data_IF_110590747846
#
_entry.id   IF_110590747846
#
_cell.length_a   1.000
_cell.length_b   1.000
_cell.length_c   1.000
_cell.angle_alpha   90.00
_cell.angle_beta   90.00
_cell.angle_gamma   90.00
#
_symmetry.space_group_name_H-M   'P 1'
#
loop_
_entity.id
_entity.type
_entity.pdbx_description
1 polymer ?
#
# COMPACT_ATOMS: atom_id res chain seq x y z
N UNK A 1 73.41 -15.43 25.32
CA UNK A 1 73.98 -14.23 24.53
C UNK A 1 73.72 -13.06 23.44
N UNK A 2 73.09 -12.44 23.33
CA UNK A 2 73.35 -11.05 24.15
C UNK A 2 71.98 -9.99 23.78
N UNK A 3 71.11 -9.73 24.54
CA UNK A 3 70.94 -8.20 25.19
C UNK A 3 71.16 -7.33 23.83
N UNK A 4 69.96 -6.38 23.75
CA UNK A 4 69.49 -5.26 24.28
C UNK A 4 70.35 -4.04 23.86
N UNK A 5 69.16 -3.07 24.01
CA UNK A 5 70.24 -1.34 23.69
C UNK A 5 69.52 -1.10 22.48
N UNK A 6 69.32 0.26 22.21
CA UNK A 6 68.59 1.54 23.29
C UNK A 6 69.12 2.78 21.74
N UNK A 7 68.56 3.97 22.43
CA UNK A 7 68.61 5.57 21.86
C UNK A 7 67.94 5.62 20.07
N UNK A 8 67.25 6.59 20.01
CA UNK A 8 67.75 7.79 20.39
C UNK A 8 66.58 9.31 20.54
N UNK A 9 66.17 9.46 21.56
CA UNK A 9 65.47 10.52 22.01
C UNK A 9 65.37 12.06 20.72
N UNK A 10 63.64 12.46 20.92
CA UNK A 10 63.40 14.12 20.45
C UNK A 10 64.16 14.97 20.00
N UNK A 11 63.30 16.20 19.90
CA UNK A 11 62.49 16.52 19.35
C UNK A 11 62.22 17.85 18.62
N UNK A 12 61.30 18.53 17.73
CA UNK A 12 61.57 19.69 17.31
C UNK A 12 59.95 20.15 17.06
N UNK A 13 59.66 20.88 18.24
CA UNK A 13 58.70 22.29 17.82
C UNK A 13 58.96 23.32 16.35
N UNK A 14 58.06 23.33 15.86
CA UNK A 14 57.73 23.97 15.27
C UNK A 14 56.49 24.88 15.26
N UNK A 15 56.66 25.96 16.47
CA UNK A 15 55.17 26.91 15.65
C UNK A 15 54.65 27.58 14.66
N UNK A 16 53.25 27.23 14.29
CA UNK A 16 52.85 28.16 13.58
C UNK A 16 51.17 28.35 13.90
N UNK A 17 50.52 29.03 15.01
CA UNK A 17 50.69 30.58 14.33
C UNK A 17 49.53 30.76 13.11
N UNK A 18 48.34 30.52 13.24
CA UNK A 18 47.15 31.01 12.25
C UNK A 18 45.78 30.28 12.57
N UNK A 19 44.93 31.57 12.32
CA UNK A 19 43.33 30.55 11.88
C UNK A 19 42.82 30.48 13.05
N UNK A 20 42.41 30.96 14.27
CA UNK A 20 41.22 30.24 14.47
C UNK A 20 39.65 30.98 13.74
N UNK A 21 39.26 30.24 13.02
CA UNK A 21 38.33 29.52 12.19
C UNK A 21 37.02 29.73 13.25
N UNK A 22 36.04 30.51 13.34
CA UNK A 22 35.06 30.76 14.10
C UNK A 22 33.77 29.45 13.54
N UNK A 23 34.11 28.25 14.43
CA UNK A 23 33.06 27.44 13.93
C UNK A 23 31.89 28.22 14.51
N UNK A 24 31.46 28.73 14.10
CA UNK A 24 29.56 28.71 14.15
C UNK A 24 28.99 27.58 14.54
N UNK A 25 28.58 27.23 15.43
CA UNK A 25 27.15 25.85 15.78
C UNK A 25 26.37 26.34 15.57
N UNK A 26 26.13 26.03 14.10
CA UNK A 26 24.42 25.90 13.12
C UNK A 26 24.30 25.07 13.86
N UNK A 27 23.52 25.29 15.02
CA UNK A 27 22.39 24.26 15.83
C UNK A 27 21.61 23.75 14.33
N UNK A 28 21.90 22.76 13.90
CA UNK A 28 20.98 22.06 13.40
C UNK A 28 20.24 21.08 13.88
N UNK A 29 18.93 21.75 14.14
CA UNK A 29 17.75 20.92 14.68
C UNK A 29 17.96 19.82 13.63
N UNK A 30 18.37 19.00 14.36
CA UNK A 30 18.12 16.69 13.71
C UNK A 30 16.60 17.33 14.12
N UNK A 31 15.08 18.17 13.06
CA UNK A 31 14.05 16.96 13.28
C UNK A 31 14.08 15.95 12.65
N UNK A 32 14.23 15.12 13.76
CA UNK A 32 14.09 13.44 14.09
C UNK A 32 12.79 13.10 13.35
N UNK A 33 13.23 12.66 12.08
CA UNK A 33 12.44 12.18 11.07
C UNK A 33 11.39 11.41 11.29
N UNK A 34 10.80 10.86 11.37
CA UNK A 34 9.68 9.96 12.48
C UNK A 34 10.40 8.84 11.67
N UNK A 35 11.00 7.85 12.71
CA UNK A 35 10.64 6.68 12.06
C UNK A 35 9.64 5.98 11.30
N UNK A 36 9.41 5.24 10.23
CA UNK A 36 8.54 4.10 9.99
C UNK A 36 8.20 3.67 10.85
N UNK A 37 7.10 3.87 11.18
CA UNK A 37 6.47 2.78 12.02
C UNK A 37 6.00 1.62 11.66
N UNK A 38 7.22 0.79 11.57
CA UNK A 38 7.12 -0.28 10.89
C UNK A 38 6.00 -1.58 11.90
N UNK A 39 5.19 -1.23 13.03
CA UNK A 39 4.64 -2.00 13.17
C UNK A 39 3.40 -2.60 12.80
N UNK A 40 4.02 -4.16 12.33
CA UNK A 40 3.13 -4.97 11.46
C UNK A 40 1.93 -4.88 12.36
N UNK A 41 1.08 -4.19 12.23
CA UNK A 41 -0.37 -3.85 12.49
C UNK A 41 -1.20 -5.57 11.99
N UNK A 42 -1.40 -6.12 13.27
CA UNK A 42 -2.20 -7.64 13.24
C UNK A 42 -3.54 -6.88 13.34
N UNK A 43 -4.61 -7.62 12.38
CA UNK A 43 -5.77 -7.09 12.30
C UNK A 43 -6.40 -8.09 12.58
N UNK A 44 -7.61 -8.00 13.51
CA UNK A 44 -8.50 -9.26 13.91
C UNK A 44 -9.73 -9.01 13.18
N UNK A 45 -10.10 -10.51 12.66
CA UNK A 45 -11.03 -11.12 11.94
C UNK A 45 -12.61 -10.01 11.85
N UNK A 46 -12.74 -10.32 10.59
CA UNK A 46 -14.37 -9.32 10.10
C UNK A 46 -15.67 -10.25 10.57
N UNK A 47 -16.56 -9.55 11.10
CA UNK A 47 -17.68 -10.27 11.54
C UNK A 47 -18.55 -9.33 10.60
N UNK A 48 -18.83 -10.07 9.18
CA UNK A 48 -19.62 -9.70 8.44
C UNK A 48 -21.36 -9.15 8.98
N UNK A 49 -21.34 -8.70 10.37
CA UNK A 49 -22.73 -8.55 10.34
C UNK A 49 -23.85 -7.45 9.64
N UNK A 50 -24.62 -8.60 8.90
CA UNK A 50 -25.86 -7.82 8.19
C UNK A 50 -26.83 -8.58 9.39
N UNK A 51 -26.90 -7.74 10.25
CA UNK A 51 -27.89 -8.37 11.46
C UNK A 51 -29.25 -7.49 10.50
N UNK A 52 -30.52 -8.14 10.64
CA UNK A 52 -31.03 -8.89 11.42
C UNK A 52 -31.60 -10.44 11.33
N UNK A 53 -32.09 -11.04 12.10
CA UNK A 53 -31.98 -12.43 12.63
C UNK A 53 -32.64 -13.42 12.29
N UNK A 54 -32.22 -14.57 12.99
CA UNK A 54 -32.53 -15.73 13.40
C UNK A 54 -32.70 -17.14 12.36
N UNK A 55 -32.22 -18.30 12.69
CA UNK A 55 -31.97 -18.81 13.71
C UNK A 55 -31.05 -20.16 14.07
N UNK A 56 -30.17 -20.09 14.82
CA UNK A 56 -29.80 -21.94 14.90
C UNK A 56 -28.93 -22.68 14.23
N UNK A 57 -27.89 -22.71 14.13
CA UNK A 57 -26.93 -23.51 14.06
C UNK A 57 -24.78 -22.95 13.93
N UNK A 58 -24.72 -23.10 14.61
CA UNK A 58 -24.06 -24.28 15.58
C UNK A 58 -22.27 -23.94 16.42
N UNK A 59 -22.41 -24.87 17.35
CA UNK A 59 -21.16 -24.90 18.20
C UNK A 59 -20.10 -23.77 18.67
N UNK A 60 -20.52 -23.89 20.16
CA UNK A 60 -19.58 -23.71 21.25
C UNK A 60 -18.70 -24.59 21.56
N UNK A 61 -17.17 -24.26 20.78
CA UNK A 61 -16.00 -24.16 21.31
C UNK A 61 -14.82 -23.53 21.66
N UNK A 62 -14.82 -23.26 22.98
CA UNK A 62 -13.95 -22.04 23.56
C UNK A 62 -12.62 -22.26 23.45
N UNK A 63 -11.96 -23.23 22.57
CA UNK A 63 -10.23 -22.78 22.47
C UNK A 63 -9.49 -23.29 21.67
N UNK A 64 -10.46 -23.21 20.64
CA UNK A 64 -9.35 -23.64 18.53
C UNK A 64 -8.64 -22.34 18.54
N UNK A 65 -7.14 -21.68 18.57
CA UNK A 65 -6.85 -20.45 18.26
C UNK A 65 -6.13 -21.36 16.56
N UNK A 66 -6.39 -21.59 15.66
CA UNK A 66 -6.73 -21.59 14.28
C UNK A 66 -6.78 -20.74 13.49
N UNK A 67 -6.44 -19.25 12.55
CA UNK A 67 -7.09 -19.12 11.46
C UNK A 67 -8.20 -19.23 10.59
N UNK A 68 -8.85 -18.89 11.00
CA UNK A 68 -10.40 -18.24 10.32
C UNK A 68 -9.49 -18.00 9.09
N UNK A 69 -9.68 -18.72 7.90
CA UNK A 69 -9.36 -18.95 6.54
C UNK A 69 -10.85 -18.22 5.88
N UNK A 70 -10.66 -17.10 6.03
CA UNK A 70 -11.87 -16.75 5.36
C UNK A 70 -13.04 -17.12 4.67
N UNK A 71 -13.90 -18.24 4.91
CA UNK A 71 -14.94 -18.05 3.99
C UNK A 71 -15.43 -17.56 3.07
N UNK A 72 -15.27 -17.02 1.69
CA UNK A 72 -15.58 -15.84 0.86
C UNK A 72 -17.23 -16.95 0.67
N UNK A 73 -18.13 -16.54 1.38
CA UNK A 73 -19.40 -17.08 0.74
C UNK A 73 -19.64 -16.64 -0.95
N UNK A 74 -19.64 -17.68 -2.32
CA UNK A 74 -19.76 -17.18 -3.14
C UNK A 74 -21.12 -16.62 -3.36
N UNK A 75 -21.06 -15.05 -3.92
CA UNK A 75 -22.24 -14.13 -4.17
C UNK A 75 -23.11 -14.75 -4.79
N UNK A 76 -24.19 -15.05 -3.94
CA UNK A 76 -25.82 -15.06 -4.79
C UNK A 76 -26.39 -14.27 -5.33
N UNK A 77 -25.70 -14.07 -6.74
CA UNK A 77 -26.05 -13.28 -7.68
C UNK A 77 -25.63 -13.04 -8.80
N UNK A 78 -25.78 -12.45 -10.00
CA UNK A 78 -24.88 -12.24 -10.73
C UNK A 78 -23.28 -11.32 -10.45
N UNK A 79 -22.22 -12.09 -10.91
CA UNK A 79 -21.16 -11.54 -10.51
C UNK A 79 -20.85 -10.03 -10.74
N UNK A 80 -20.56 -9.58 -9.42
CA UNK A 80 -20.34 -8.29 -9.23
C UNK A 80 -19.66 -7.53 -10.32
N UNK A 81 -20.30 -6.72 -11.37
CA UNK A 81 -19.20 -6.46 -12.83
C UNK A 81 -18.37 -5.60 -11.93
N UNK A 82 -17.17 -5.80 -11.96
CA UNK A 82 -15.71 -4.73 -11.26
C UNK A 82 -15.67 -3.28 -12.64
N UNK A 83 -14.68 -2.60 -12.30
CA UNK A 83 -14.15 -1.80 -13.16
C UNK A 83 -13.18 -2.29 -13.71
N UNK A 84 -12.95 -2.48 -14.76
CA UNK A 84 -11.87 -2.59 -15.75
C UNK A 84 -10.59 -1.48 -15.99
N UNK A 85 -9.81 -1.48 -15.45
CA UNK A 85 -8.42 -0.08 -15.39
C UNK A 85 -7.79 -0.64 -15.99
N UNK A 86 -7.26 0.30 -17.79
CA UNK A 86 -6.18 0.08 -18.67
C UNK A 86 -4.82 0.10 -18.01
N UNK A 87 -4.68 0.96 -17.00
CA UNK A 87 -3.19 1.44 -16.61
C UNK A 87 -2.97 0.53 -15.86
N UNK A 88 -3.62 -0.28 -14.68
CA UNK A 88 -3.21 -1.40 -13.96
C UNK A 88 -3.42 -2.87 -14.01
N UNK A 89 -4.23 -3.33 -15.81
CA UNK A 89 -4.48 -4.27 -16.29
C UNK A 89 -5.30 -5.45 -15.53
N UNK A 90 -6.40 -4.65 -15.05
CA UNK A 90 -7.15 -5.74 -14.17
C UNK A 90 -8.47 -5.28 -14.04
N UNK A 91 -9.17 -5.99 -13.25
CA UNK A 91 -10.41 -5.65 -12.63
C UNK A 91 -10.72 -5.47 -11.17
N UNK A 92 -11.33 -4.83 -10.90
CA UNK A 92 -11.07 -3.64 -9.62
C UNK A 92 -12.68 -3.39 -9.37
N UNK A 93 -13.17 -4.38 -7.32
CA UNK A 93 -14.44 -3.69 -6.72
C UNK A 93 -14.37 -2.70 -6.02
N UNK A 94 -14.66 -1.27 -5.99
CA UNK A 94 -15.36 -0.52 -5.41
C UNK A 94 -15.54 -0.79 -3.91
N UNK A 95 -15.12 -1.20 -3.08
CA UNK A 95 -15.32 -1.42 -1.32
C UNK A 95 -15.32 -0.81 -0.59
N UNK A 96 -16.64 -0.71 0.35
CA UNK A 96 -16.56 -0.08 1.34
C UNK A 96 -15.61 -0.63 2.39
N UNK A 97 -15.00 -0.17 3.24
CA UNK A 97 -14.12 -0.53 4.04
C UNK A 97 -13.87 -0.08 5.20
N UNK A 98 -13.52 -0.99 6.48
CA UNK A 98 -13.19 -0.89 8.20
C UNK A 98 -12.07 -1.59 8.31
N UNK A 99 -11.36 -1.01 8.61
CA UNK A 99 -9.79 -1.00 9.51
C UNK A 99 -9.67 -0.71 10.92
N UNK A 100 -9.90 -1.51 12.01
CA UNK A 100 -9.13 -0.98 13.52
C UNK A 100 -7.62 -0.94 13.40
N UNK A 101 -6.69 -0.19 14.02
CA UNK A 101 -5.24 -0.55 13.95
C UNK A 101 -5.17 -0.73 15.58
N UNK A 102 -4.17 -1.58 15.55
CA UNK A 102 -3.70 -1.92 16.70
C UNK A 102 -4.05 -1.07 18.08
N UNK A 103 -4.39 0.07 18.27
CA UNK A 103 -5.12 1.28 19.56
C UNK A 103 -6.23 0.86 19.72
N UNK A 104 -7.12 0.39 18.68
CA UNK A 104 -8.64 0.18 18.56
C UNK A 104 -9.57 1.14 17.76
N UNK A 105 -8.66 2.02 17.29
CA UNK A 105 -9.20 3.46 16.56
C UNK A 105 -9.98 2.63 15.31
N UNK A 106 -10.83 2.84 14.89
CA UNK A 106 -11.89 2.63 13.21
C UNK A 106 -11.33 3.26 12.14
N UNK A 107 -10.80 2.96 11.31
CA UNK A 107 -10.99 3.96 10.42
C UNK A 107 -12.09 2.98 9.04
N UNK A 108 -12.69 4.11 8.37
CA UNK A 108 -13.40 3.41 6.92
C UNK A 108 -13.27 4.53 6.00
N UNK A 109 -12.84 3.94 4.81
CA UNK A 109 -12.95 4.05 3.33
C UNK A 109 -13.30 3.35 2.63
N UNK A 110 -12.81 4.06 1.16
CA UNK A 110 -13.11 3.25 -0.48
C UNK A 110 -12.06 2.06 -0.04
N UNK A 111 -12.13 1.27 -0.64
CA UNK A 111 -10.67 0.68 -1.18
C UNK A 111 -11.25 -0.24 -2.71
N UNK A 112 -9.92 -0.18 -3.18
CA UNK A 112 -10.45 -1.07 -5.20
C UNK A 112 -9.78 -2.57 -4.49
N UNK A 113 -10.88 -3.64 -4.45
CA UNK A 113 -10.42 -4.51 -4.08
C UNK A 113 -10.04 -5.64 -5.93
N UNK A 114 -8.98 -6.10 -6.16
CA UNK A 114 -8.75 -6.59 -6.76
C UNK A 114 -9.35 -7.89 -7.14
N UNK A 115 -10.38 -8.19 -8.31
CA UNK A 115 -11.07 -9.46 -8.80
C UNK A 115 -10.00 -10.57 -9.25
N UNK A 116 -9.59 -9.38 -10.64
CA UNK A 116 -8.49 -10.52 -11.43
C UNK A 116 -7.48 -9.32 -12.00
N UNK A 117 -6.28 -10.03 -12.14
CA UNK A 117 -4.98 -9.17 -12.95
C UNK A 117 -4.63 -9.64 -13.99
N UNK A 118 -4.43 -9.00 -15.07
CA UNK A 118 -3.93 -9.55 -16.56
C UNK A 118 -2.21 -10.25 -16.50
N UNK A 119 -2.36 -11.51 -17.08
CA UNK A 119 -0.60 -11.63 -17.35
C UNK A 119 0.49 -10.58 -17.10
N UNK A 120 0.32 -9.18 -17.75
CA UNK A 120 1.03 -8.36 -17.86
C UNK A 120 1.02 -6.98 -16.90
N UNK A 121 0.01 -7.76 -16.00
CA UNK A 121 -0.62 -6.19 -14.86
C UNK A 121 1.11 -6.03 -14.13
N UNK A 122 1.46 -4.35 -14.09
CA UNK A 122 2.10 -3.98 -13.14
C UNK A 122 2.39 -4.60 -11.63
N UNK A 123 1.15 -4.50 -11.39
CA UNK A 123 0.65 -4.96 -9.95
C UNK A 123 1.19 -5.99 -9.98
N UNK A 124 1.67 -7.09 -10.50
CA UNK A 124 2.36 -8.69 -10.29
C UNK A 124 3.86 -8.17 -9.51
N UNK A 125 3.98 -7.54 -10.34
CA UNK A 125 5.23 -7.84 -9.79
C UNK A 125 5.98 -7.40 -8.70
N UNK A 126 4.85 -6.45 -8.19
CA UNK A 126 5.02 -6.20 -6.32
C UNK A 126 4.10 -7.12 -5.76
N UNK A 127 3.89 -8.54 -6.31
CA UNK A 127 3.04 -10.03 -5.66
C UNK A 127 2.10 -9.67 -5.34
N UNK A 128 0.87 -8.79 -6.18
CA UNK A 128 -0.51 -8.12 -5.12
C UNK A 128 -1.63 -9.39 -6.78
N UNK A 129 -2.44 -9.98 -5.81
CA UNK A 129 -3.37 -10.61 -6.63
C UNK A 129 -4.66 -10.40 -6.06
N UNK A 130 -5.64 -11.39 -6.68
CA UNK A 130 -6.92 -11.38 -6.69
C UNK A 130 -7.19 -11.77 -5.35
N UNK A 131 -8.28 -10.73 -4.67
CA UNK A 131 -8.93 -10.12 -3.19
C UNK A 131 -7.68 -9.50 -2.38
N UNK A 132 -6.68 -8.99 -2.50
CA UNK A 132 -6.04 -7.84 -2.08
C UNK A 132 -6.75 -6.59 -2.56
N UNK A 133 -6.36 -5.74 -1.84
CA UNK A 133 -7.32 -4.61 -1.87
C UNK A 133 -6.17 -2.95 -1.95
N UNK A 134 -6.44 -2.29 -3.05
CA UNK A 134 -5.67 -1.11 -3.49
C UNK A 134 -6.20 0.00 -2.38
N UNK A 135 -5.94 0.81 -2.20
CA UNK A 135 -6.30 1.95 -1.36
C UNK A 135 -5.32 3.48 -1.56
N UNK A 136 -4.51 3.50 -2.26
CA UNK A 136 -3.85 4.63 -2.69
C UNK A 136 -2.89 4.48 -3.61
N UNK A 137 -2.89 5.58 -4.66
CA UNK A 137 -1.36 5.53 -5.55
C UNK A 137 -1.00 6.98 -5.54
N UNK A 138 0.59 6.98 -5.57
CA UNK A 138 0.82 8.47 -4.88
C UNK A 138 0.71 9.03 -3.81
N UNK A 139 -0.03 8.56 -2.95
CA UNK A 139 -0.50 8.82 -1.66
C UNK A 139 -1.77 9.36 -1.52
N UNK A 140 -2.44 9.54 -3.02
CA UNK A 140 -3.72 9.85 -3.36
C UNK A 140 -4.82 8.58 -3.19
N UNK A 141 -6.23 8.92 -1.99
CA UNK A 141 -6.85 8.10 -2.46
C UNK A 141 -7.61 7.65 -3.74
N UNK A 142 -7.98 6.21 -3.77
CA UNK A 142 -8.74 5.83 -4.89
C UNK A 142 -10.45 6.38 -5.30
N UNK A 143 -10.48 6.55 -4.11
CA UNK A 143 -11.98 7.23 -4.19
C UNK A 143 -12.09 8.34 -4.77
N UNK A 144 -11.23 9.35 -5.06
CA UNK A 144 -11.23 10.31 -6.15
C UNK A 144 -11.61 10.68 -7.17
N UNK A 145 -12.66 11.55 -7.29
CA UNK A 145 -13.41 11.30 -8.82
C UNK A 145 -13.95 10.09 -8.68
N UNK A 146 -14.13 9.22 -7.61
CA UNK A 146 -15.14 8.35 -7.95
C UNK A 146 -16.48 8.58 -8.45
N UNK A 147 -17.13 8.17 -9.46
CA UNK A 147 -18.06 8.19 -10.21
C UNK A 147 -18.99 6.91 -10.68
N UNK A 148 -20.32 6.73 -10.84
CA UNK A 148 -21.13 5.41 -11.45
C UNK A 148 -22.30 6.33 -12.34
N UNK A 149 -22.07 5.69 -13.70
CA UNK A 149 -23.01 6.14 -14.46
C UNK A 149 -24.85 5.98 -13.99
N UNK A 150 -24.92 4.49 -13.29
CA UNK A 150 -26.31 4.45 -12.43
C UNK A 150 -26.46 3.47 -11.24
N UNK A 151 -27.51 2.83 -10.85
CA UNK A 151 -26.86 2.04 -8.99
C UNK A 151 -26.89 0.87 -9.72
N UNK A 152 -26.52 0.44 -11.30
CA UNK A 152 -26.30 -0.79 -11.58
C UNK A 152 -25.31 -1.12 -12.30
N UNK A 153 -24.53 -0.05 -12.18
CA UNK A 153 -23.22 -0.10 -12.90
C UNK A 153 -22.29 -0.15 -11.45
N UNK A 154 -20.42 -1.07 -12.32
CA UNK A 154 -19.88 -0.64 -11.60
C UNK A 154 -18.99 0.75 -11.09
N UNK A 155 -18.43 1.40 -9.99
CA UNK A 155 -18.22 2.89 -9.77
C UNK A 155 -16.95 2.60 -10.60
N UNK A 156 -16.30 3.89 -11.40
CA UNK A 156 -15.41 4.12 -12.04
C UNK A 156 -14.36 4.65 -11.31
N UNK A 157 -13.36 4.09 -10.89
CA UNK A 157 -11.74 4.45 -10.20
C UNK A 157 -10.93 5.50 -10.74
N UNK A 158 -11.43 7.02 -10.92
CA UNK A 158 -10.40 7.68 -12.06
C UNK A 158 -9.36 7.55 -11.80
N UNK A 159 -8.79 7.72 -10.65
CA UNK A 159 -7.08 7.58 -9.78
C UNK A 159 -6.75 6.45 -10.15
N UNK A 160 -7.10 5.64 -10.84
CA UNK A 160 -6.75 4.28 -11.45
C UNK A 160 -6.04 4.05 -12.77
N UNK A 161 -6.30 5.42 -13.23
CA UNK A 161 -6.34 5.61 -14.99
C UNK A 161 -5.39 6.84 -14.73
N UNK A 162 -5.36 7.38 -13.84
CA UNK A 162 -4.41 8.65 -13.82
C UNK A 162 -2.92 8.39 -13.57
N UNK A 163 -2.37 7.55 -13.24
CA UNK A 163 -1.62 7.31 -12.60
C UNK A 163 -0.37 6.48 -13.73
N UNK A 164 1.33 7.18 -13.94
CA UNK A 164 2.03 6.53 -14.48
C UNK A 164 3.24 7.16 -14.58
N UNK A 165 4.15 5.86 -15.15
CA UNK A 165 5.58 6.08 -14.50
C UNK A 165 5.38 4.96 -13.27
N UNK A 166 6.71 5.82 -12.46
CA UNK A 166 7.30 5.56 -10.95
C UNK A 166 5.78 5.73 -10.14
N UNK A 167 5.53 4.96 -9.72
CA UNK A 167 4.02 5.26 -8.92
C UNK A 167 4.09 4.18 -7.06
N UNK A 168 3.70 5.24 -6.33
CA UNK A 168 3.78 4.73 -5.17
C UNK A 168 2.04 3.60 -5.04
N UNK A 169 2.29 2.75 -4.72
CA UNK A 169 1.11 1.62 -4.47
C UNK A 169 1.26 1.71 -3.07
N UNK A 170 -0.36 1.59 -2.47
CA UNK A 170 -0.66 1.43 -1.04
C UNK A 170 -1.77 0.36 -0.82
N UNK A 171 -1.64 -0.60 -0.54
CA UNK A 171 -2.66 -1.93 -0.41
C UNK A 171 -2.28 -2.52 0.96
N UNK A 172 -3.04 -3.44 0.64
CA UNK A 172 -3.78 -4.41 2.24
C UNK A 172 -3.81 -5.34 1.50
N UNK A 173 -3.16 -6.62 1.46
CA UNK A 173 -2.75 -8.06 1.41
C UNK A 173 -4.33 -8.53 2.30
N UNK A 174 -4.75 -9.29 1.37
CA UNK A 174 -6.46 -10.06 1.87
C UNK A 174 -5.87 -11.30 2.86
N UNK A 175 -4.82 -11.73 3.45
CA UNK A 175 -4.44 -12.67 4.66
C UNK A 175 -4.47 -11.89 5.66
N UNK A 176 -3.25 -10.85 5.44
CA UNK A 176 -2.94 -10.40 6.65
C UNK A 176 -3.61 -8.59 7.37
N UNK A 177 -4.49 -8.04 6.31
CA UNK A 177 -5.05 -6.95 6.55
C UNK A 177 -3.81 -5.52 6.98
N UNK A 178 -2.57 -6.39 6.78
CA UNK A 178 -1.90 -4.75 7.03
C UNK A 178 -1.76 -3.93 5.66
N UNK A 179 -1.29 -2.89 5.95
CA UNK A 179 -1.15 -1.82 5.13
C UNK A 179 0.23 -1.73 4.33
N UNK A 180 0.57 -2.11 3.36
CA UNK A 180 2.04 -1.60 2.83
C UNK A 180 1.91 -0.91 2.06
N UNK A 181 3.44 -0.19 1.33
CA UNK A 181 3.02 0.41 0.64
C UNK A 181 4.43 0.45 -0.32
N UNK A 182 4.28 -0.21 -1.90
CA UNK A 182 5.53 -0.05 -2.60
C UNK A 182 5.23 0.56 -3.56
N UNK A 183 6.67 0.80 -4.63
CA UNK A 183 6.84 1.47 -6.11
C UNK A 183 6.47 0.44 -6.94
N UNK A 184 5.94 1.13 -8.24
CA UNK A 184 6.01 -0.10 -9.54
C UNK A 184 5.67 1.15 -10.51
N UNK A 185 6.30 0.45 -11.77
CA UNK A 185 6.06 1.43 -12.99
C UNK A 185 4.92 1.02 -13.76
N UNK A 186 4.25 1.74 -13.43
CA UNK A 186 2.66 1.56 -14.54
C UNK A 186 2.83 2.14 -16.27
N UNK A 187 4.40 2.01 -16.48
CA UNK A 187 4.64 2.53 -17.76
C UNK A 187 4.10 3.88 -18.09
N UNK A 188 4.67 4.55 -19.35
CA UNK A 188 4.35 5.31 -19.86
C UNK A 188 2.75 6.09 -20.04
N UNK A 189 2.50 7.30 -19.31
CA UNK A 189 0.72 7.86 -19.95
C UNK A 189 1.20 7.85 -21.90
N UNK A 190 0.36 6.73 -22.22
CA UNK A 190 -0.01 6.30 -23.22
C UNK A 190 0.78 5.13 -23.78
N UNK A 191 -0.01 4.49 -24.00
CA UNK A 191 -0.33 3.27 -24.45
C UNK A 191 -1.52 1.94 -24.69
N UNK A 192 -2.35 2.27 -23.61
CA UNK A 192 -3.83 2.06 -23.48
C UNK A 192 -4.40 2.43 -24.70
N UNK A 193 -4.33 1.60 -25.93
CA UNK A 193 -4.76 2.40 -27.02
C UNK A 193 -6.55 3.25 -27.19
N UNK A 194 -6.09 4.24 -27.19
CA UNK A 194 -7.80 5.12 -27.08
C UNK A 194 -8.32 4.75 -27.86
N UNK A 195 -9.54 3.54 -27.74
CA UNK A 195 -10.52 3.93 -28.37
C UNK A 195 -10.87 5.29 -28.79
N UNK A 196 -10.47 5.37 -30.21
CA UNK A 196 -10.54 6.91 -30.62
C UNK A 196 -12.32 6.51 -30.75
N UNK A 197 -12.96 7.85 -30.28
CA UNK A 197 -14.52 7.88 -30.50
C UNK A 197 -14.26 7.36 -31.91
N UNK A 198 -15.70 6.68 -31.95
CA UNK A 198 -15.73 6.26 -33.45
C UNK A 198 -16.11 7.86 -34.26
N UNK A 199 -15.30 7.61 -35.34
CA UNK A 199 -15.83 8.58 -36.69
C UNK A 199 -17.18 8.81 -36.69
N UNK A 200 -18.09 10.12 -35.86
CA UNK A 200 -19.25 10.89 -36.52
C UNK A 200 -19.28 10.35 -38.34
N UNK A 201 -19.93 9.46 -38.28
CA UNK A 201 -20.19 9.28 -40.08
C UNK A 201 -21.03 10.95 -40.72
N UNK A 202 -20.51 11.50 -41.56
CA UNK A 202 -21.47 12.68 -42.15
C UNK A 202 -22.02 12.68 -42.41
#
# INVERSE_FOLDING_TARGET
MKTMSELLTKPLMVMAAGLTMCLAVSVVLADEAPEPDSAAVEVSDFDGGEDEPDAAAFSTDPNAPQAAALKIRKPKGPPLAGYYSDTLKGEFLAQWMKITDARGKVYLFWGARILSLDPNSPLKTISLRAGDVVTRLDGDPIWIGMTRKNRKAPYQLVEMENHYGPTAVRFIFKSTQQVQELNVNLGPQGGGGGRLPAPIAP
#
